data_IF_524412172403
#
_entry.id   IF_524412172403
#
_cell.length_a   1.000
_cell.length_b   1.000
_cell.length_c   1.000
_cell.angle_alpha   90.00
_cell.angle_beta   90.00
_cell.angle_gamma   90.00
#
_symmetry.space_group_name_H-M   'P 1'
#
loop_
_entity.id
_entity.type
_entity.pdbx_description
1 polymer ?
#
# COMPACT_ATOMS: atom_id res chain seq x y z
N UNK A 1 -50.27 27.55 27.86
CA UNK A 1 -48.71 27.29 27.85
C UNK A 1 -48.98 25.75 27.52
N UNK A 2 -48.88 25.02 26.62
CA UNK A 2 -49.02 24.00 26.16
C UNK A 2 -47.68 23.51 25.42
N UNK A 3 -47.44 22.29 26.47
CA UNK A 3 -45.90 21.13 26.07
C UNK A 3 -46.02 20.49 25.11
N UNK A 4 -45.62 20.60 24.30
CA UNK A 4 -44.64 19.55 23.54
C UNK A 4 -45.46 17.90 23.38
N UNK A 5 -45.40 17.99 21.96
CA UNK A 5 -45.23 16.60 21.03
C UNK A 5 -44.09 16.87 20.32
N UNK A 6 -42.81 17.25 20.43
CA UNK A 6 -41.65 16.59 19.41
C UNK A 6 -41.97 15.16 18.95
N UNK A 7 -41.63 14.81 17.25
CA UNK A 7 -41.14 13.80 17.16
C UNK A 7 -40.05 13.34 17.50
N UNK A 8 -39.96 11.53 18.41
CA UNK A 8 -38.55 11.51 18.70
C UNK A 8 -38.42 10.76 17.15
N UNK A 9 -37.39 11.58 16.82
CA UNK A 9 -36.42 11.12 15.71
C UNK A 9 -35.81 9.76 16.09
N UNK A 10 -36.22 8.33 15.87
CA UNK A 10 -35.74 7.32 15.66
C UNK A 10 -34.37 7.23 15.07
N UNK A 11 -33.61 7.66 15.72
CA UNK A 11 -32.24 7.44 14.97
C UNK A 11 -31.59 6.01 15.38
N UNK A 12 -31.84 4.96 14.61
CA UNK A 12 -31.42 3.56 15.10
C UNK A 12 -29.80 4.00 15.04
N UNK A 13 -29.26 2.73 15.16
CA UNK A 13 -27.87 2.25 15.41
C UNK A 13 -27.63 2.85 13.76
N UNK A 14 -26.92 3.70 13.42
CA UNK A 14 -25.83 4.28 12.21
C UNK A 14 -25.70 3.10 10.86
N UNK A 15 -26.77 3.13 10.45
CA UNK A 15 -27.02 2.62 8.79
C UNK A 15 -26.18 3.66 8.23
N UNK A 16 -25.06 3.44 7.68
CA UNK A 16 -24.10 4.18 7.39
C UNK A 16 -24.70 4.17 5.91
N UNK A 17 -25.66 3.20 5.29
CA UNK A 17 -25.92 2.66 4.22
C UNK A 17 -24.87 1.31 3.45
N UNK A 18 -24.36 1.30 4.04
CA UNK A 18 -23.38 -0.08 3.63
C UNK A 18 -23.45 -1.56 3.70
N UNK A 19 -23.75 -2.20 3.09
CA UNK A 19 -24.01 -3.54 3.19
C UNK A 19 -22.55 -4.07 3.48
N UNK A 20 -23.00 -5.54 3.96
CA UNK A 20 -22.24 -6.43 4.68
C UNK A 20 -20.96 -6.67 3.54
N UNK A 21 -21.12 -6.66 2.06
CA UNK A 21 -20.12 -6.87 1.20
C UNK A 21 -18.87 -5.64 1.84
N UNK A 22 -19.61 -4.78 1.13
CA UNK A 22 -18.63 -3.23 1.45
C UNK A 22 -17.81 -3.05 2.90
N UNK A 23 -18.42 -3.36 3.91
CA UNK A 23 -17.85 -3.47 4.99
C UNK A 23 -16.82 -4.65 5.65
N UNK A 24 -17.06 -5.78 4.57
CA UNK A 24 -16.16 -6.81 4.41
C UNK A 24 -14.52 -5.94 3.73
N UNK A 25 -15.03 -5.35 2.46
CA UNK A 25 -13.76 -4.70 1.79
C UNK A 25 -13.30 -3.78 2.44
N UNK A 26 -13.88 -2.77 2.85
CA UNK A 26 -13.37 -2.17 3.76
C UNK A 26 -12.46 -2.41 5.02
N UNK A 27 -12.58 -3.20 6.16
CA UNK A 27 -12.14 -3.95 6.78
C UNK A 27 -10.95 -4.58 6.04
N UNK A 28 -10.89 -5.60 5.26
CA UNK A 28 -9.58 -5.95 4.74
C UNK A 28 -8.71 -4.95 3.88
N UNK A 29 -9.44 -3.58 3.30
CA UNK A 29 -8.39 -2.61 2.85
C UNK A 29 -7.47 -2.07 4.06
N UNK A 30 -8.13 -1.60 4.89
CA UNK A 30 -7.76 -1.03 6.37
C UNK A 30 -6.34 -2.02 6.73
N UNK A 31 -6.78 -3.69 7.05
CA UNK A 31 -5.88 -4.47 7.24
C UNK A 31 -4.45 -4.72 6.38
N UNK A 32 -4.66 -4.20 5.04
CA UNK A 32 -3.73 -4.81 3.88
C UNK A 32 -3.24 -2.93 4.03
N UNK A 33 -3.71 -2.34 3.95
CA UNK A 33 -2.60 -1.19 4.50
C UNK A 33 -2.02 -1.36 5.59
N UNK A 34 -2.68 -1.84 6.58
CA UNK A 34 -1.59 -1.55 7.70
C UNK A 34 -0.25 -2.59 7.50
N UNK A 35 -0.51 -3.63 6.97
CA UNK A 35 0.23 -4.57 6.63
C UNK A 35 1.82 -3.93 5.57
N UNK A 36 0.99 -3.50 4.41
CA UNK A 36 2.12 -2.53 3.40
C UNK A 36 2.46 -1.35 4.15
N UNK A 37 2.23 -1.20 5.07
CA UNK A 37 3.00 0.23 6.09
C UNK A 37 3.90 -0.06 6.69
N UNK A 38 3.52 -1.47 7.54
CA UNK A 38 4.44 -1.75 8.68
C UNK A 38 5.98 -2.47 7.64
N UNK A 39 5.66 -3.56 6.30
CA UNK A 39 6.49 -3.58 5.64
C UNK A 39 7.55 -2.45 5.02
N UNK A 40 7.06 -0.94 5.00
CA UNK A 40 7.38 -0.01 4.35
C UNK A 40 8.65 0.10 5.34
N UNK A 41 7.86 0.62 6.81
CA UNK A 41 8.71 0.98 7.85
C UNK A 41 9.93 -0.11 8.21
N UNK A 42 9.56 -1.42 7.88
CA UNK A 42 10.86 -1.78 7.99
C UNK A 42 12.06 -1.60 6.88
N UNK A 43 11.66 -1.30 5.81
CA UNK A 43 12.54 -0.54 4.96
C UNK A 43 13.03 0.61 5.42
N UNK A 44 12.33 1.07 5.90
CA UNK A 44 13.21 3.11 6.49
C UNK A 44 13.75 2.86 7.55
N UNK A 45 13.75 1.37 8.49
CA UNK A 45 14.48 1.38 9.76
C UNK A 45 16.32 0.99 9.14
N UNK A 46 16.35 0.08 8.09
CA UNK A 46 17.21 -0.18 7.35
C UNK A 46 18.23 1.19 6.44
N UNK A 47 17.65 2.16 6.51
CA UNK A 47 18.18 2.93 5.65
C UNK A 47 19.40 4.05 6.90
N UNK A 48 19.94 3.80 6.44
CA UNK A 48 21.29 5.29 7.21
C UNK A 48 21.27 6.30 7.11
N UNK A 49 20.57 6.65 6.05
CA UNK A 49 20.24 8.11 5.75
C UNK A 49 19.12 8.78 6.42
N UNK A 50 18.96 9.57 6.75
CA UNK A 50 17.75 9.97 7.94
C UNK A 50 16.67 10.29 6.77
N UNK A 51 17.06 11.28 5.64
CA UNK A 51 16.05 11.51 4.53
C UNK A 51 15.41 10.22 4.10
N UNK A 52 16.07 9.39 3.98
CA UNK A 52 15.83 8.16 3.44
C UNK A 52 14.36 7.62 3.98
N UNK A 53 14.77 7.38 5.16
CA UNK A 53 14.23 6.87 6.48
C UNK A 53 12.41 7.72 6.61
N UNK A 54 12.43 8.80 6.63
CA UNK A 54 11.72 10.01 7.01
C UNK A 54 10.73 10.03 5.04
N UNK A 55 11.40 9.62 4.03
CA UNK A 55 10.96 9.22 2.81
C UNK A 55 9.67 8.27 2.77
N UNK A 56 10.56 7.17 3.70
CA UNK A 56 9.75 6.06 3.32
C UNK A 56 8.47 6.08 4.40
N UNK A 57 8.74 6.86 5.99
CA UNK A 57 7.75 6.44 6.83
C UNK A 57 6.32 7.68 6.39
N UNK A 58 7.22 8.58 5.57
CA UNK A 58 6.08 9.76 5.28
C UNK A 58 5.00 8.57 4.07
N UNK A 59 5.64 7.51 3.21
CA UNK A 59 5.24 6.79 2.16
C UNK A 59 4.26 5.92 3.13
N UNK A 60 4.60 5.18 4.07
CA UNK A 60 4.39 4.05 4.71
C UNK A 60 2.51 4.95 5.69
N UNK A 61 2.74 6.10 6.16
CA UNK A 61 1.70 6.93 6.39
C UNK A 61 0.93 7.05 5.44
N UNK A 62 1.09 7.50 4.58
CA UNK A 62 0.21 7.97 3.55
C UNK A 62 -0.60 6.71 2.56
N UNK A 63 0.11 5.43 2.76
CA UNK A 63 -0.56 4.07 2.30
C UNK A 63 -1.46 3.64 3.36
N UNK A 64 -1.25 3.59 4.73
CA UNK A 64 -2.10 3.65 5.57
C UNK A 64 -3.64 4.40 5.93
N UNK A 65 -2.98 5.47 5.36
CA UNK A 65 -3.85 6.33 5.85
C UNK A 65 -5.18 6.54 4.84
N UNK A 66 -4.84 6.52 3.51
CA UNK A 66 -5.24 6.11 2.10
C UNK A 66 -6.19 4.80 2.30
N UNK A 67 -5.64 3.70 3.21
CA UNK A 67 -6.22 2.72 2.84
C UNK A 67 -6.96 2.38 4.24
N UNK A 68 -7.01 3.13 5.15
CA UNK A 68 -8.06 2.94 6.31
C UNK A 68 -8.87 4.11 7.10
N UNK A 69 -8.55 5.52 6.50
CA UNK A 69 -9.64 6.39 6.50
C UNK A 69 -10.03 6.96 5.48
N UNK A 70 -9.53 6.93 3.61
CA UNK A 70 -10.14 7.93 2.86
C UNK A 70 -10.66 7.18 1.93
N UNK A 71 -10.89 5.54 2.46
CA UNK A 71 -11.39 4.83 1.28
C UNK A 71 -13.20 5.09 2.11
N UNK A 72 -13.45 5.48 3.17
CA UNK A 72 -15.10 5.63 3.79
C UNK A 72 -15.21 7.20 3.53
N UNK A 73 -14.16 7.98 3.49
CA UNK A 73 -14.55 9.28 3.75
C UNK A 73 -14.54 10.45 2.73
N UNK A 74 -15.06 9.27 1.31
CA UNK A 74 -15.25 10.11 0.44
C UNK A 74 -16.17 11.66 0.14
N UNK A 75 -15.39 12.52 0.16
CA UNK A 75 -16.34 14.17 0.17
C UNK A 75 -15.79 15.39 0.46
N UNK A 76 -14.06 15.04 0.33
CA UNK A 76 -12.75 15.86 0.46
C UNK A 76 -12.64 15.65 -0.81
N UNK A 77 -12.40 15.95 -2.33
CA UNK A 77 -11.41 16.29 -3.54
C UNK A 77 -10.20 16.54 -3.17
N UNK A 78 -9.98 17.60 -2.24
CA UNK A 78 -8.64 18.52 -2.45
C UNK A 78 -7.58 17.20 -1.49
N UNK A 79 -8.07 16.65 -0.74
CA UNK A 79 -7.54 15.60 0.39
C UNK A 79 -7.17 14.26 -0.80
N UNK A 80 -7.65 14.10 -2.03
CA UNK A 80 -7.17 13.00 -2.59
C UNK A 80 -5.67 13.60 -3.51
N UNK A 81 -5.93 14.73 -4.02
CA UNK A 81 -4.13 15.24 -4.87
C UNK A 81 -3.25 15.00 -3.81
N UNK A 82 -3.18 15.24 -2.58
CA UNK A 82 -2.07 15.42 -1.65
C UNK A 82 -1.63 14.54 -1.62
N UNK A 83 -2.51 13.06 -1.42
CA UNK A 83 -2.36 11.52 -0.44
C UNK A 83 -1.98 10.88 -1.66
N UNK A 84 -2.69 11.34 -3.06
CA UNK A 84 -2.07 10.79 -4.78
C UNK A 84 -0.78 11.12 -5.07
N UNK A 85 -0.18 12.27 -4.76
CA UNK A 85 1.26 12.46 -4.81
C UNK A 85 1.93 11.88 -3.90
N UNK A 86 1.73 11.95 -2.52
CA UNK A 86 2.20 11.35 -1.46
C UNK A 86 2.79 9.54 -1.85
N UNK A 87 2.07 9.40 -2.32
CA UNK A 87 1.79 7.58 -2.62
C UNK A 87 2.45 7.21 -4.05
N UNK A 88 2.82 8.76 -4.86
CA UNK A 88 3.40 8.55 -5.69
C UNK A 88 4.52 7.70 -6.11
N UNK A 89 5.14 6.74 -7.03
CA UNK A 89 6.74 6.18 -7.09
C UNK A 89 7.46 7.23 -7.28
N UNK A 90 6.75 8.35 -7.87
CA UNK A 90 7.84 9.15 -8.12
C UNK A 90 8.39 10.23 -6.81
N UNK A 91 7.33 9.95 -5.66
CA UNK A 91 7.66 10.91 -4.85
C UNK A 91 9.30 10.07 -3.67
N UNK A 92 9.25 8.76 -4.07
CA UNK A 92 10.26 7.70 -3.52
C UNK A 92 11.20 7.62 -4.75
N UNK A 93 11.48 7.67 -6.05
CA UNK A 93 12.19 6.80 -6.69
C UNK A 93 13.08 8.40 -7.32
N UNK A 94 12.49 9.72 -6.82
CA UNK A 94 13.02 11.07 -7.68
C UNK A 94 14.14 11.67 -6.56
N UNK A 95 15.23 11.56 -6.85
CA UNK A 95 16.61 11.76 -6.10
C UNK A 95 17.04 12.90 -6.97
N UNK A 96 17.47 13.55 -6.47
CA UNK A 96 18.51 14.84 -7.30
C UNK A 96 19.89 14.28 -7.65
N UNK A 97 20.50 14.51 -8.20
CA UNK A 97 21.51 14.02 -8.81
C UNK A 97 22.77 13.81 -7.30
N UNK A 98 22.95 14.70 -6.65
CA UNK A 98 23.59 14.69 -5.31
C UNK A 98 23.04 13.91 -4.04
N UNK A 99 21.79 13.36 -4.37
CA UNK A 99 21.68 12.43 -3.09
C UNK A 99 22.27 11.21 -3.50
N UNK A 100 22.33 10.42 -1.91
CA UNK A 100 23.07 8.50 -2.44
C UNK A 100 21.35 8.01 -2.52
N UNK A 101 21.59 7.08 -3.81
CA UNK A 101 20.41 6.56 -3.76
C UNK A 101 19.39 5.50 -2.74
N UNK A 102 18.48 5.47 -2.42
CA UNK A 102 17.31 4.29 -1.44
C UNK A 102 18.10 3.05 -1.29
N UNK A 103 18.62 2.52 0.05
CA UNK A 103 19.35 1.01 -0.44
C UNK A 103 17.89 0.06 -0.47
N UNK A 104 17.25 0.01 -1.33
CA UNK A 104 16.22 -1.37 -1.77
C UNK A 104 17.15 -1.96 -2.77
N UNK A 105 16.46 -3.32 -2.75
CA UNK A 105 16.60 -4.30 -3.64
C UNK A 105 15.50 -3.87 -4.95
N UNK A 106 16.01 -4.31 -6.11
CA UNK A 106 15.04 -4.22 -7.44
C UNK A 106 13.40 -4.54 -6.91
N UNK A 107 13.34 -5.76 -6.58
CA UNK A 107 12.62 -6.13 -6.52
C UNK A 107 11.28 -5.70 -4.90
N UNK A 108 12.13 -4.87 -4.13
CA UNK A 108 11.93 -4.00 -2.98
C UNK A 108 11.06 -2.62 -3.81
N UNK A 109 12.01 -1.85 -4.86
CA UNK A 109 11.63 -1.02 -5.27
C UNK A 109 10.22 -1.06 -6.10
N UNK A 110 10.03 -2.62 -7.22
CA UNK A 110 9.29 -2.78 -8.04
C UNK A 110 7.80 -2.57 -7.24
N UNK A 111 7.60 -3.76 -5.85
CA UNK A 111 6.84 -3.85 -4.54
C UNK A 111 6.47 -2.48 -4.40
N UNK A 112 7.24 -1.58 -3.96
CA UNK A 112 6.85 -0.31 -3.78
C UNK A 112 6.12 0.58 -3.92
N UNK A 113 6.28 0.27 -5.69
CA UNK A 113 5.88 1.33 -6.73
C UNK A 113 4.60 0.37 -7.02
N UNK A 114 4.12 -0.72 -7.06
CA UNK A 114 3.24 -1.07 -7.32
C UNK A 114 2.00 -1.03 -6.16
N UNK A 115 2.40 -1.08 -4.70
CA UNK A 115 1.47 -0.50 -3.18
C UNK A 115 1.01 0.82 -4.12
N UNK A 116 1.87 2.02 -4.09
CA UNK A 116 1.83 2.96 -4.46
C UNK A 116 0.41 3.19 -5.03
N UNK A 117 0.66 2.77 -6.34
CA UNK A 117 -0.20 2.69 -7.30
C UNK A 117 -1.75 2.01 -7.08
N UNK A 118 -1.76 1.12 -6.43
CA UNK A 118 -2.90 0.41 -5.77
C UNK A 118 -3.34 1.23 -4.96
N UNK A 119 -2.69 1.65 -4.35
CA UNK A 119 -2.94 2.79 -2.93
C UNK A 119 -3.55 3.82 -3.43
N UNK A 120 -3.38 4.91 -4.79
CA UNK A 120 -3.56 5.93 -5.14
C UNK A 120 -4.84 5.47 -5.84
N UNK A 121 -5.18 4.45 -6.22
CA UNK A 121 -6.48 3.79 -6.86
C UNK A 121 -7.73 3.13 -6.56
N UNK A 122 -7.14 3.48 -5.22
CA UNK A 122 -8.20 2.55 -4.54
C UNK A 122 -9.65 3.60 -4.10
N UNK A 123 -8.96 4.92 -4.02
CA UNK A 123 -10.50 5.75 -3.98
C UNK A 123 -11.30 5.61 -4.91
N UNK A 124 -10.82 5.72 -6.18
CA UNK A 124 -11.05 5.71 -7.54
C UNK A 124 -12.15 4.37 -7.08
N UNK A 125 -11.78 3.30 -7.18
CA UNK A 125 -12.60 2.10 -7.14
C UNK A 125 -13.88 1.70 -5.75
N UNK A 126 -13.63 2.42 -4.92
CA UNK A 126 -14.83 2.86 -4.07
C UNK A 126 -15.76 3.74 -4.68
N UNK A 127 -15.74 4.47 -6.04
CA UNK A 127 -16.65 5.54 -6.11
C UNK A 127 -17.65 4.19 -6.99
N UNK A 128 -17.03 3.38 -8.25
CA UNK A 128 -17.79 2.45 -9.30
C UNK A 128 -17.79 1.13 -8.95
N UNK A 129 -17.48 0.82 -7.67
CA UNK A 129 -18.43 -0.64 -7.05
C UNK A 129 -17.25 -1.09 -6.11
N UNK A 130 -17.03 -0.68 -4.82
CA UNK A 130 -17.06 -0.96 -3.64
C UNK A 130 -15.88 -1.93 -3.60
N UNK A 131 -16.87 -3.36 -3.59
CA UNK A 131 -16.72 -4.64 -3.14
C UNK A 131 -15.71 -5.60 -4.11
N UNK A 132 -15.88 -5.28 -5.62
CA UNK A 132 -15.15 -5.83 -6.50
C UNK A 132 -13.73 -5.57 -7.15
N UNK A 133 -14.16 -4.22 -7.36
CA UNK A 133 -12.42 -3.48 -7.65
C UNK A 133 -11.44 -3.34 -6.68
N UNK A 134 -11.89 -2.82 -5.19
CA UNK A 134 -11.49 -2.72 -3.97
C UNK A 134 -10.49 -3.87 -3.87
N UNK A 135 -11.38 -5.45 -3.88
CA UNK A 135 -10.50 -6.74 -3.95
C UNK A 135 -9.30 -6.86 -4.75
N UNK A 136 -9.57 -6.74 -5.65
CA UNK A 136 -8.28 -6.60 -6.74
C UNK A 136 -7.42 -5.77 -6.76
N UNK A 137 -7.63 -4.41 -6.08
CA UNK A 137 -6.32 -3.76 -5.69
C UNK A 137 -5.61 -4.06 -4.63
N UNK A 138 -6.48 -4.38 -3.71
CA UNK A 138 -5.50 -5.40 -2.30
C UNK A 138 -4.99 -6.54 -3.32
N UNK A 139 -5.62 -7.40 -3.69
CA UNK A 139 -4.72 -8.61 -4.28
C UNK A 139 -3.23 -7.97 -4.50
N UNK A 140 -3.50 -7.31 -5.49
CA UNK A 140 -2.14 -6.65 -6.10
C UNK A 140 -0.88 -6.26 -4.75
N UNK A 141 -1.89 -5.76 -4.17
CA UNK A 141 -1.10 -5.05 -2.84
C UNK A 141 -0.24 -6.11 -2.42
N UNK A 142 -1.44 -7.57 -1.98
CA UNK A 142 -0.75 -8.48 -1.09
C UNK A 142 0.69 -9.55 -2.40
N UNK A 143 0.48 -9.40 -3.27
CA UNK A 143 0.99 -9.76 -4.49
C UNK A 143 2.26 -8.87 -4.58
N UNK A 144 2.42 -7.89 -4.23
CA UNK A 144 3.54 -6.96 -4.23
C UNK A 144 3.97 -7.22 -3.14
N UNK A 145 3.70 -7.42 -1.92
CA UNK A 145 3.85 -7.44 -0.54
C UNK A 145 4.77 -9.09 -0.35
N UNK A 146 4.47 -9.89 -1.40
CA UNK A 146 5.33 -11.10 -1.17
C UNK A 146 6.20 -11.02 -2.52
N UNK A 147 6.45 -10.40 -3.66
CA UNK A 147 7.57 -9.62 -4.12
C UNK A 147 8.69 -9.39 -3.24
N UNK A 148 8.27 -8.56 -2.49
CA UNK A 148 9.50 -7.51 -1.35
C UNK A 148 9.66 -8.10 -0.52
N UNK A 149 9.09 -9.34 0.08
CA UNK A 149 9.17 -9.91 1.34
C UNK A 149 10.14 -11.47 1.21
N UNK A 150 9.54 -11.81 -0.20
CA UNK A 150 10.32 -13.33 -0.81
C UNK A 150 11.65 -13.28 -0.35
N UNK A 151 12.15 -14.26 0.00
CA UNK A 151 13.93 -14.30 0.30
C UNK A 151 14.32 -14.83 -1.02
N UNK A 152 15.13 -13.98 -1.60
CA UNK A 152 16.08 -14.34 -2.64
C UNK A 152 16.52 -16.22 -2.52
N UNK A 153 15.71 -17.51 -2.69
CA UNK A 153 16.62 -18.25 -3.13
C UNK A 153 16.60 -17.98 -4.45
N UNK A 154 18.64 -17.61 -4.51
CA UNK A 154 19.20 -17.42 -5.51
C UNK A 154 19.43 -18.87 -5.97
N UNK A 155 19.23 -19.34 -7.14
CA UNK A 155 19.81 -20.09 -8.04
C UNK A 155 21.53 -20.32 -7.63
N UNK A 156 21.02 -21.39 -6.24
CA UNK A 156 21.91 -22.28 -6.06
C UNK A 156 22.31 -23.68 -6.83
N UNK A 157 21.21 -23.70 -7.40
CA UNK A 157 21.26 -25.49 -8.25
C UNK A 157 21.29 -25.51 -9.37
N UNK A 158 22.15 -24.14 -9.80
CA UNK A 158 23.08 -24.89 -10.97
C UNK A 158 24.60 -26.09 -10.60
N UNK A 159 23.96 -27.13 -11.19
CA UNK A 159 25.59 -28.19 -11.03
C UNK A 159 26.50 -27.22 -11.81
N UNK A 160 27.38 -26.99 -11.26
CA UNK A 160 28.94 -27.00 -12.40
C UNK A 160 28.90 -27.55 -12.80
N UNK A 161 28.53 -27.41 -14.23
CA UNK A 161 29.13 -28.42 -15.31
C UNK A 161 30.60 -28.23 -15.03
N UNK A 162 31.35 -29.07 -14.34
CA UNK A 162 32.55 -29.52 -13.77
C UNK A 162 33.85 -30.23 -15.07
N UNK A 163 34.00 -29.08 -15.50
CA UNK A 163 35.62 -28.98 -16.57
C UNK A 163 36.19 -30.81 -15.82
N UNK A 164 35.96 -31.28 -16.44
CA UNK A 164 36.85 -32.53 -16.59
C UNK A 164 38.24 -32.68 -17.55
N UNK A 165 38.87 -31.71 -17.15
CA UNK A 165 39.86 -31.63 -18.26
C UNK A 165 40.59 -33.66 -17.85
N UNK A 166 41.71 -33.92 -19.06
CA UNK A 166 42.47 -34.88 -19.62
C UNK A 166 42.41 -35.98 -20.02
N UNK A 167 43.05 -35.90 -21.40
CA UNK A 167 44.07 -36.43 -21.52
C UNK A 167 43.78 -38.04 -22.71
N UNK A 168 44.38 -38.07 -23.92
CA UNK A 168 44.79 -39.23 -24.36
C UNK A 168 45.35 -37.86 -25.72
N UNK A 169 46.67 -38.06 -25.91
CA UNK A 169 47.98 -38.49 -26.43
C UNK A 169 46.88 -39.47 -27.95
#
# INVERSE_FOLDING_TARGET
>A
MTITHLPVLDTGPGDDGMDDSDRTAVADAAGTGLRAALWIRSLAARQTHTEHRRRLEAYAEAVERVLTRELVAQRDEELGEELRHAVSAYSLTWSPPSEPALVLRPRELVALAAIGAAAASAPLAAIEGLGRDLARFLALIDAALDVGLARCRRVADQPSAGGSGGGAQ
#
